data_IF_319781492400
#
_entry.id   IF_319781492400
#
_cell.length_a   1.000
_cell.length_b   1.000
_cell.length_c   1.000
_cell.angle_alpha   90.00
_cell.angle_beta   90.00
_cell.angle_gamma   90.00
#
_symmetry.space_group_name_H-M   'P 1'
#
loop_
_entity.id
_entity.type
_entity.pdbx_description
1 polymer ?
#
# COMPACT_ATOMS: atom_id res chain seq x y z
N UNK A 1 25.49 -30.88 31.54
CA UNK A 1 25.32 -31.02 29.93
C UNK A 1 25.06 -29.00 29.86
N UNK A 2 25.95 -28.68 29.57
CA UNK A 2 26.34 -26.77 29.26
C UNK A 2 24.99 -26.81 28.29
N UNK A 3 24.26 -25.58 27.85
CA UNK A 3 23.03 -25.39 27.59
C UNK A 3 23.95 -24.29 26.72
N UNK A 4 24.15 -24.89 25.58
CA UNK A 4 24.70 -23.72 24.06
C UNK A 4 24.08 -22.94 23.97
N UNK A 5 24.29 -21.78 24.05
CA UNK A 5 23.42 -20.64 23.36
C UNK A 5 23.01 -20.91 22.26
N UNK A 6 21.65 -20.38 22.10
CA UNK A 6 21.12 -20.51 19.83
C UNK A 6 22.08 -19.70 19.73
N UNK A 7 21.94 -20.49 18.25
CA UNK A 7 23.22 -19.72 17.38
C UNK A 7 22.27 -20.06 16.22
N UNK A 8 22.36 -19.22 14.53
CA UNK A 8 22.65 -19.23 13.59
C UNK A 8 23.70 -19.71 13.05
N UNK A 9 23.35 -21.14 12.35
CA UNK A 9 24.14 -21.69 11.58
C UNK A 9 24.14 -21.73 9.88
N UNK A 10 25.03 -21.30 9.46
CA UNK A 10 25.10 -21.70 8.17
C UNK A 10 24.99 -22.82 7.21
N UNK A 11 23.87 -23.48 7.16
CA UNK A 11 23.34 -24.65 6.40
C UNK A 11 23.55 -25.00 5.10
N UNK A 12 23.51 -24.01 4.15
CA UNK A 12 23.52 -23.84 2.96
C UNK A 12 23.85 -22.61 1.86
N UNK A 13 24.93 -23.06 0.74
CA UNK A 13 25.04 -22.00 0.13
C UNK A 13 25.37 -22.36 -1.24
N UNK A 14 23.98 -21.25 -2.11
CA UNK A 14 23.85 -21.52 -3.10
C UNK A 14 24.48 -20.52 -4.23
N UNK A 15 25.08 -21.32 -5.19
CA UNK A 15 26.12 -20.52 -6.13
C UNK A 15 25.63 -20.78 -7.61
N UNK A 16 25.40 -19.59 -8.14
CA UNK A 16 25.06 -19.82 -9.71
C UNK A 16 25.81 -18.64 -10.54
N UNK A 17 26.52 -18.57 -11.43
CA UNK A 17 27.26 -18.51 -12.08
C UNK A 17 28.40 -16.70 -11.44
N UNK A 18 29.09 -17.84 -10.25
CA UNK A 18 29.55 -17.27 -9.71
C UNK A 18 31.13 -17.64 -9.79
N UNK A 19 32.13 -16.49 -10.75
CA UNK A 19 33.31 -17.20 -10.71
C UNK A 19 33.23 -18.25 -12.05
N UNK A 20 34.02 -19.28 -11.44
CA UNK A 20 34.11 -20.47 -12.35
C UNK A 20 32.97 -21.72 -12.11
N UNK A 21 31.93 -21.11 -11.19
CA UNK A 21 30.67 -21.77 -10.46
C UNK A 21 29.52 -21.38 -11.53
N UNK A 22 29.14 -22.37 -12.41
CA UNK A 22 27.88 -22.55 -12.97
C UNK A 22 26.91 -22.69 -12.08
N UNK A 23 26.23 -23.73 -11.54
CA UNK A 23 25.66 -23.90 -10.42
C UNK A 23 26.13 -24.95 -8.99
N UNK A 24 26.29 -24.56 -8.05
CA UNK A 24 26.28 -25.46 -6.73
C UNK A 24 25.94 -24.89 -5.51
N UNK A 25 25.05 -26.20 -5.18
CA UNK A 25 24.58 -26.20 -3.76
C UNK A 25 25.49 -26.83 -2.82
N UNK A 26 26.38 -25.99 -1.76
CA UNK A 26 26.97 -26.58 -0.62
C UNK A 26 26.06 -27.08 0.79
N UNK A 27 26.00 -28.05 0.94
CA UNK A 27 25.54 -28.23 2.08
C UNK A 27 26.38 -28.60 3.37
N UNK A 28 26.31 -27.53 4.67
CA UNK A 28 27.42 -27.57 5.95
C UNK A 28 26.74 -28.31 7.12
N UNK A 29 27.34 -28.63 7.79
CA UNK A 29 26.77 -29.42 9.31
C UNK A 29 27.58 -27.71 10.26
N UNK A 30 26.58 -27.89 11.52
CA UNK A 30 26.43 -26.84 12.27
C UNK A 30 27.64 -27.51 13.03
N UNK A 31 28.24 -27.73 12.94
CA UNK A 31 30.00 -27.60 13.71
C UNK A 31 30.73 -27.23 12.44
N UNK A 32 31.62 -27.89 12.31
CA UNK A 32 33.22 -27.91 11.94
C UNK A 32 33.21 -28.31 10.00
N UNK A 33 33.38 -27.41 9.41
CA UNK A 33 33.35 -28.07 8.04
C UNK A 33 34.63 -27.67 7.45
N UNK A 34 34.90 -28.27 6.83
CA UNK A 34 36.59 -28.24 5.81
C UNK A 34 36.49 -28.09 4.00
N UNK A 35 36.81 -27.39 3.72
CA UNK A 35 36.81 -27.04 2.25
C UNK A 35 38.17 -27.76 1.82
N UNK A 36 38.64 -28.78 1.51
CA UNK A 36 40.17 -29.51 0.97
C UNK A 36 39.92 -29.01 -0.95
N UNK A 37 41.12 -29.73 -1.01
CA UNK A 37 41.39 -29.61 -2.61
C UNK A 37 42.33 -29.44 -3.02
N UNK A 38 42.97 -29.43 -4.11
CA UNK A 38 44.06 -28.62 -4.90
C UNK A 38 44.12 -26.81 -5.38
N UNK A 39 45.29 -26.43 -5.50
CA UNK A 39 44.89 -24.97 -5.66
C UNK A 39 44.71 -24.86 -6.84
N UNK A 40 43.38 -23.57 -7.02
CA UNK A 40 42.46 -23.85 -8.11
C UNK A 40 41.28 -24.01 -8.08
N UNK A 41 40.78 -25.11 -7.01
CA UNK A 41 39.83 -25.67 -7.05
C UNK A 41 38.49 -25.24 -6.50
N UNK A 42 38.52 -23.86 -6.11
CA UNK A 42 37.90 -23.02 -5.91
C UNK A 42 37.57 -22.87 -4.26
N UNK A 43 37.82 -23.32 -3.41
CA UNK A 43 37.65 -22.71 -2.15
C UNK A 43 37.80 -21.41 -1.79
N UNK A 44 38.80 -20.50 -1.88
CA UNK A 44 38.97 -18.79 -1.81
C UNK A 44 37.38 -18.50 -2.68
N UNK A 45 36.79 -19.16 -3.93
CA UNK A 45 36.14 -19.29 -4.78
C UNK A 45 34.49 -18.57 -3.67
N UNK A 46 34.54 -19.86 -2.74
CA UNK A 46 33.40 -20.14 -2.16
C UNK A 46 33.49 -19.44 -0.55
N UNK A 47 34.48 -19.10 -0.08
CA UNK A 47 34.61 -17.69 1.00
C UNK A 47 34.61 -16.37 0.47
N UNK A 48 34.97 -16.20 -0.95
CA UNK A 48 34.45 -14.84 -1.56
C UNK A 48 33.45 -14.25 -1.94
N UNK A 49 32.04 -15.74 -1.79
CA UNK A 49 30.66 -15.92 -1.90
C UNK A 49 30.08 -15.60 -0.54
N UNK A 50 30.89 -16.23 0.34
CA UNK A 50 30.13 -15.98 1.84
C UNK A 50 30.35 -14.37 2.12
N UNK A 51 31.71 -14.09 1.94
CA UNK A 51 32.18 -12.53 2.12
C UNK A 51 31.15 -11.54 1.86
N UNK A 52 31.23 -11.74 0.48
CA UNK A 52 30.13 -10.28 -0.56
C UNK A 52 28.96 -10.76 -0.39
N UNK A 53 28.09 -11.62 0.57
CA UNK A 53 26.67 -11.66 1.22
C UNK A 53 26.40 -11.20 2.13
N UNK A 54 27.89 -11.23 3.17
CA UNK A 54 27.50 -10.53 4.86
C UNK A 54 28.26 -9.55 5.25
N UNK A 55 29.54 -9.21 3.71
CA UNK A 55 29.38 -7.95 3.94
C UNK A 55 28.61 -6.86 3.09
N UNK A 56 27.79 -7.18 2.24
CA UNK A 56 27.06 -6.54 1.27
C UNK A 56 27.83 -5.15 0.77
N UNK A 57 29.34 -5.79 0.31
CA UNK A 57 30.29 -5.19 -0.42
C UNK A 57 30.17 -4.87 -1.88
N UNK A 58 30.24 -4.02 -2.14
CA UNK A 58 29.87 -4.31 -3.95
C UNK A 58 30.94 -3.59 -4.88
N UNK A 59 31.91 -3.67 -3.95
CA UNK A 59 33.16 -2.70 -4.89
C UNK A 59 34.11 -4.40 -5.17
N UNK A 60 34.51 -5.29 -4.62
CA UNK A 60 35.08 -6.67 -4.17
C UNK A 60 36.60 -5.84 -3.96
N UNK A 61 37.05 -4.14 -3.91
CA UNK A 61 37.91 -4.31 -3.37
C UNK A 61 38.95 -4.52 -1.97
N UNK A 62 39.80 -5.13 -2.00
CA UNK A 62 40.67 -5.21 -0.85
C UNK A 62 39.64 -6.82 -0.16
N UNK A 63 38.43 -7.17 -0.47
CA UNK A 63 38.01 -8.49 -0.47
C UNK A 63 38.28 -10.02 -0.96
N UNK A 64 38.22 -9.88 -2.34
CA UNK A 64 38.66 -11.05 -3.18
C UNK A 64 40.25 -11.10 -2.74
N UNK A 65 40.39 -12.84 -2.35
CA UNK A 65 41.65 -13.57 -2.31
C UNK A 65 42.52 -12.90 -3.10
N UNK A 66 43.57 -11.94 -3.40
CA UNK A 66 44.55 -11.69 -4.16
C UNK A 66 45.39 -13.03 -4.33
N UNK A 67 45.38 -13.17 -5.82
CA UNK A 67 46.22 -14.16 -6.48
C UNK A 67 47.80 -14.13 -5.86
N UNK A 68 48.34 -15.19 -5.34
CA UNK A 68 49.25 -14.67 -5.09
C UNK A 68 50.71 -14.42 -5.37
N UNK A 69 50.25 -13.62 -6.62
CA UNK A 69 51.93 -12.84 -7.38
C UNK A 69 51.22 -11.37 -8.36
N UNK A 70 50.22 -10.83 -7.52
CA UNK A 70 49.69 -9.66 -8.10
C UNK A 70 49.03 -8.62 -7.59
N UNK A 71 49.65 -7.37 -7.43
CA UNK A 71 48.85 -6.49 -6.51
C UNK A 71 47.46 -5.55 -6.79
N UNK A 72 47.24 -6.67 -8.44
CA UNK A 72 45.80 -5.61 -9.01
C UNK A 72 45.19 -6.40 -8.22
N UNK A 73 43.82 -5.33 -7.02
CA UNK A 73 43.04 -5.51 -6.89
C UNK A 73 41.51 -6.29 -8.04
N UNK A 74 41.39 -7.34 -7.97
CA UNK A 74 40.28 -7.84 -9.03
C UNK A 74 39.35 -7.38 -8.67
N UNK A 75 38.75 -6.67 -10.01
CA UNK A 75 37.11 -5.90 -10.00
C UNK A 75 36.03 -6.53 -9.70
N UNK A 76 35.17 -6.80 -8.97
CA UNK A 76 33.89 -7.15 -8.78
C UNK A 76 33.46 -8.36 -10.34
N UNK A 77 33.31 -7.05 -11.40
CA UNK A 77 33.04 -7.53 -12.58
C UNK A 77 34.03 -8.90 -13.07
N UNK A 78 35.00 -8.59 -13.07
CA UNK A 78 36.34 -9.52 -13.75
C UNK A 78 35.91 -10.86 -12.62
N UNK A 79 35.71 -10.28 -11.55
CA UNK A 79 35.15 -12.03 -10.21
C UNK A 79 34.04 -12.68 -11.59
N UNK A 80 32.28 -11.54 -11.88
CA UNK A 80 31.51 -12.05 -11.92
C UNK A 80 31.83 -13.11 -13.16
N UNK A 81 32.30 -12.03 -14.26
CA UNK A 81 32.58 -12.67 -15.88
C UNK A 81 33.38 -13.95 -15.56
N UNK A 82 34.37 -14.36 -14.59
CA UNK A 82 35.34 -15.49 -14.59
C UNK A 82 36.19 -15.08 -15.45
N UNK A 83 37.35 -14.25 -15.01
CA UNK A 83 38.72 -14.49 -15.88
C UNK A 83 39.53 -15.77 -15.63
N UNK A 84 39.59 -16.02 -17.24
CA UNK A 84 40.44 -17.50 -17.43
C UNK A 84 41.96 -17.23 -17.38
N UNK A 85 42.31 -16.14 -17.78
CA UNK A 85 43.83 -15.80 -18.47
C UNK A 85 43.82 -14.34 -19.10
N UNK A 86 44.89 -14.18 -19.20
CA UNK A 86 45.52 -13.02 -19.96
C UNK A 86 46.41 -13.56 -21.11
N UNK A 87 45.80 -12.98 -22.21
CA UNK A 87 46.45 -13.30 -23.74
C UNK A 87 47.90 -12.67 -23.77
N UNK A 88 48.61 -13.14 -24.70
CA UNK A 88 49.99 -12.63 -24.99
C UNK A 88 49.79 -11.57 -24.86
N UNK A 89 48.55 -10.57 -25.36
CA UNK A 89 48.18 -9.33 -25.94
C UNK A 89 48.09 -8.35 -24.33
N UNK A 90 47.71 -9.15 -23.57
CA UNK A 90 47.25 -8.53 -22.18
C UNK A 90 45.85 -8.39 -22.64
N UNK A 91 45.00 -9.09 -23.08
CA UNK A 91 43.79 -9.01 -23.64
C UNK A 91 43.12 -9.93 -22.08
N UNK A 92 42.26 -9.43 -21.71
CA UNK A 92 41.56 -10.47 -20.13
C UNK A 92 40.16 -11.52 -21.35
N UNK A 93 40.80 -12.85 -21.10
CA UNK A 93 39.59 -13.66 -21.50
C UNK A 93 38.95 -14.11 -20.54
N UNK A 94 37.49 -14.11 -20.43
CA UNK A 94 36.37 -14.45 -20.01
C UNK A 94 35.92 -15.53 -20.25
N UNK A 95 34.92 -16.02 -19.40
CA UNK A 95 34.31 -17.44 -19.51
C UNK A 95 32.80 -16.73 -19.91
N UNK A 96 32.73 -15.63 -19.41
CA UNK A 96 31.23 -14.99 -19.85
C UNK A 96 31.00 -13.68 -20.60
N UNK A 97 30.62 -13.75 -22.15
CA UNK A 97 31.14 -13.08 -22.83
C UNK A 97 29.69 -12.10 -23.15
N UNK A 98 28.32 -12.86 -22.51
CA UNK A 98 26.88 -12.19 -22.76
C UNK A 98 26.60 -11.92 -21.49
N UNK A 99 25.43 -10.71 -21.78
CA UNK A 99 25.00 -10.36 -20.37
C UNK A 99 24.28 -11.77 -19.69
N UNK A 100 24.38 -12.18 -18.78
CA UNK A 100 23.94 -13.04 -17.45
C UNK A 100 23.93 -12.25 -15.95
N UNK A 101 23.03 -13.31 -15.43
CA UNK A 101 22.97 -13.12 -13.80
C UNK A 101 23.90 -14.05 -13.06
N UNK A 102 23.98 -13.52 -12.13
CA UNK A 102 24.70 -14.18 -10.67
C UNK A 102 23.92 -14.22 -9.75
N UNK A 103 24.24 -15.16 -9.47
CA UNK A 103 23.38 -15.42 -7.86
C UNK A 103 23.70 -15.96 -6.60
N UNK A 104 23.76 -15.43 -5.62
CA UNK A 104 24.51 -16.07 -4.46
C UNK A 104 23.49 -16.14 -3.17
N UNK A 105 23.22 -17.40 -2.28
CA UNK A 105 22.68 -17.34 -1.05
C UNK A 105 22.92 -18.09 -0.28
N UNK A 106 22.97 -17.90 0.89
CA UNK A 106 22.95 -18.25 2.13
C UNK A 106 21.90 -18.52 2.63
N UNK A 107 21.79 -19.77 3.21
CA UNK A 107 20.66 -20.59 3.93
C UNK A 107 21.50 -20.36 5.30
N UNK A 108 20.62 -19.53 6.00
CA UNK A 108 20.97 -19.84 7.89
C UNK A 108 19.58 -20.62 8.41
N UNK A 109 20.33 -21.51 8.93
CA UNK A 109 19.42 -21.85 10.47
C UNK A 109 19.37 -22.00 11.92
N UNK A 110 18.60 -21.69 12.38
CA UNK A 110 18.57 -21.24 13.88
C UNK A 110 18.59 -22.71 14.85
N UNK A 111 19.39 -22.71 15.51
CA UNK A 111 20.08 -23.90 15.94
C UNK A 111 18.92 -25.12 16.53
N UNK A 112 18.17 -23.89 17.64
CA UNK A 112 16.85 -24.38 18.44
C UNK A 112 15.49 -24.60 17.64
N UNK A 113 15.23 -23.45 16.92
CA UNK A 113 13.90 -23.61 16.35
C UNK A 113 13.87 -24.12 15.33
N UNK A 114 14.84 -24.71 14.41
CA UNK A 114 15.06 -25.40 12.62
C UNK A 114 14.51 -24.25 12.06
N UNK A 115 13.79 -22.84 12.22
CA UNK A 115 13.93 -21.96 11.67
C UNK A 115 15.01 -21.86 10.70
N UNK A 116 14.29 -21.38 9.32
CA UNK A 116 15.53 -21.04 7.98
C UNK A 116 15.33 -19.53 7.33
N UNK A 117 16.16 -19.19 7.03
CA UNK A 117 16.11 -17.82 6.62
C UNK A 117 17.16 -17.65 5.05
N UNK A 118 17.16 -17.31 4.17
CA UNK A 118 17.77 -17.06 3.34
C UNK A 118 18.27 -15.67 2.90
N UNK A 119 19.55 -15.56 2.89
CA UNK A 119 19.82 -14.59 2.92
C UNK A 119 20.75 -14.15 1.56
N UNK A 120 20.83 -13.35 0.62
CA UNK A 120 21.85 -13.02 -0.64
C UNK A 120 22.22 -11.77 -1.34
N UNK A 121 22.25 -12.16 -2.78
CA UNK A 121 22.59 -10.88 -3.84
C UNK A 121 22.57 -11.49 -5.09
N UNK A 122 21.13 -11.17 -5.85
CA UNK A 122 21.83 -11.01 -7.30
C UNK A 122 22.46 -10.06 -7.71
N UNK A 123 23.24 -10.12 -9.23
CA UNK A 123 23.77 -9.31 -9.77
C UNK A 123 23.06 -9.28 -11.42
N UNK A 124 23.24 -8.40 -12.19
CA UNK A 124 22.91 -8.53 -13.43
C UNK A 124 23.76 -7.74 -14.22
N UNK A 125 24.35 -8.60 -15.13
CA UNK A 125 25.95 -7.69 -15.37
C UNK A 125 25.56 -7.36 -16.93
N UNK A 126 26.28 -6.30 -17.45
CA UNK A 126 25.84 -6.03 -18.85
C UNK A 126 27.71 -5.87 -19.12
N UNK A 127 27.84 -6.63 -19.94
CA UNK A 127 29.40 -7.19 -20.67
C UNK A 127 29.43 -5.69 -21.43
N UNK A 128 28.69 -5.32 -22.21
CA UNK A 128 29.00 -4.83 -22.93
C UNK A 128 29.73 -3.14 -22.54
N UNK A 129 28.74 -2.73 -21.53
CA UNK A 129 29.58 -1.68 -20.60
C UNK A 129 30.12 -1.98 -19.54
N UNK A 130 30.75 -3.09 -19.16
CA UNK A 130 30.87 -3.57 -17.81
C UNK A 130 29.98 -2.75 -16.84
N UNK A 131 29.00 -2.64 -16.82
CA UNK A 131 28.05 -2.68 -15.84
C UNK A 131 27.51 -3.69 -14.99
N UNK A 132 27.32 -3.40 -13.73
CA UNK A 132 26.89 -4.26 -12.49
C UNK A 132 25.57 -4.27 -11.61
N UNK A 133 24.20 -4.08 -12.52
CA UNK A 133 23.23 -3.88 -11.51
C UNK A 133 23.56 -4.80 -10.34
N UNK A 134 22.63 -4.80 -9.49
CA UNK A 134 22.60 -5.64 -7.50
C UNK A 134 21.11 -5.28 -7.37
N UNK A 135 20.60 -6.49 -6.63
CA UNK A 135 19.50 -6.38 -5.75
C UNK A 135 19.55 -7.88 -4.18
N UNK A 136 20.25 -6.92 -3.09
CA UNK A 136 20.05 -7.63 -1.76
C UNK A 136 18.80 -8.32 -1.20
N UNK A 137 18.61 -9.06 -0.78
CA UNK A 137 17.59 -9.80 -0.58
C UNK A 137 17.53 -10.83 -0.09
N UNK A 138 16.54 -10.57 1.25
CA UNK A 138 16.42 -11.93 1.86
C UNK A 138 14.81 -12.50 2.04
N UNK A 139 14.56 -13.63 2.56
CA UNK A 139 13.15 -14.28 2.54
C UNK A 139 13.49 -15.87 3.77
N UNK A 140 12.14 -15.55 4.27
CA UNK A 140 12.22 -16.38 5.32
C UNK A 140 11.86 -17.78 4.43
N UNK A 141 12.58 -19.31 5.29
CA UNK A 141 12.38 -20.57 4.76
C UNK A 141 13.45 -20.89 3.93
N UNK A 142 13.51 -21.99 3.48
CA UNK A 142 14.26 -23.00 2.63
C UNK A 142 15.23 -22.09 1.82
N UNK A 143 16.08 -22.26 0.90
CA UNK A 143 16.57 -22.09 -0.45
C UNK A 143 15.16 -22.72 -1.03
N UNK A 144 14.92 -21.44 -2.69
CA UNK A 144 14.09 -22.02 -3.32
C UNK A 144 13.82 -22.57 -3.94
N UNK A 145 12.42 -23.78 -4.43
CA UNK A 145 12.75 -24.86 -5.09
C UNK A 145 13.77 -24.60 -6.44
N UNK A 146 13.53 -23.70 -6.93
CA UNK A 146 14.08 -23.35 -8.43
C UNK A 146 15.36 -23.37 -8.12
N UNK A 147 16.38 -22.88 -7.25
CA UNK A 147 17.50 -22.45 -6.98
C UNK A 147 17.65 -21.09 -7.33
N UNK A 148 16.66 -20.30 -7.64
CA UNK A 148 16.83 -18.60 -7.79
C UNK A 148 16.90 -18.65 -9.30
N UNK A 149 16.55 -19.98 -10.62
CA UNK A 149 17.09 -20.37 -11.89
C UNK A 149 15.39 -20.22 -12.07
N UNK A 150 15.29 -19.72 -13.68
CA UNK A 150 14.13 -19.98 -14.60
C UNK A 150 14.61 -20.55 -15.89
N UNK A 151 14.43 -21.29 -16.72
CA UNK A 151 14.53 -21.77 -18.05
C UNK A 151 16.29 -22.29 -18.00
N UNK A 152 16.74 -22.54 -16.98
CA UNK A 152 17.81 -22.88 -16.94
C UNK A 152 19.04 -21.60 -17.14
N UNK A 153 18.72 -20.39 -16.91
CA UNK A 153 19.29 -18.98 -16.42
C UNK A 153 19.55 -18.65 -15.08
N UNK A 154 19.83 -17.99 -14.30
CA UNK A 154 19.79 -17.40 -13.10
C UNK A 154 18.69 -16.10 -13.09
N UNK A 155 18.12 -16.08 -12.83
CA UNK A 155 16.42 -14.97 -12.45
C UNK A 155 17.53 -13.55 -12.29
N UNK A 156 17.20 -12.69 -13.03
CA UNK A 156 17.24 -11.25 -13.07
C UNK A 156 17.03 -10.46 -12.21
N UNK A 157 17.70 -9.63 -11.52
CA UNK A 157 17.37 -8.49 -10.32
C UNK A 157 15.68 -8.64 -10.32
N UNK A 158 15.46 -8.04 -11.57
CA UNK A 158 13.60 -7.99 -11.71
C UNK A 158 12.95 -8.70 -11.61
N UNK A 159 13.34 -10.35 -12.46
CA UNK A 159 12.49 -11.46 -11.95
C UNK A 159 12.34 -11.96 -10.41
N UNK A 160 13.69 -11.51 -9.70
CA UNK A 160 13.98 -11.97 -8.44
C UNK A 160 13.03 -11.23 -7.46
N UNK A 161 12.53 -9.81 -7.54
CA UNK A 161 12.00 -8.94 -7.02
C UNK A 161 10.23 -9.21 -7.34
N UNK A 162 9.60 -9.80 -8.47
CA UNK A 162 8.91 -10.18 -8.82
C UNK A 162 8.51 -11.18 -7.93
N UNK A 163 9.29 -12.48 -8.07
CA UNK A 163 9.15 -13.62 -7.81
C UNK A 163 9.13 -13.56 -5.81
N UNK A 164 9.69 -12.74 -5.19
CA UNK A 164 9.99 -12.85 -4.21
C UNK A 164 8.38 -11.81 -3.64
N UNK A 165 7.72 -10.83 -4.42
CA UNK A 165 7.08 -10.03 -4.49
C UNK A 165 5.35 -11.28 -4.11
N UNK A 166 5.31 -12.03 -5.13
CA UNK A 166 4.47 -13.19 -5.17
C UNK A 166 4.57 -14.19 -4.13
N UNK A 167 5.64 -14.76 -3.65
CA UNK A 167 5.85 -15.89 -3.00
C UNK A 167 5.75 -15.50 -1.38
N UNK A 168 6.24 -14.28 -1.42
CA UNK A 168 6.28 -14.20 0.36
C UNK A 168 5.18 -12.70 0.65
N UNK A 169 4.84 -12.95 2.12
CA UNK A 169 4.00 -11.66 2.19
C UNK A 169 5.28 -10.61 3.18
N UNK A 170 5.01 -8.98 2.85
CA UNK A 170 6.05 -8.07 3.07
C UNK A 170 6.47 -8.29 4.34
N UNK A 171 6.34 -9.17 5.37
CA UNK A 171 6.98 -9.36 6.27
C UNK A 171 7.98 -10.60 6.44
N UNK A 172 7.76 -11.43 5.03
CA UNK A 172 8.77 -12.51 5.36
C UNK A 172 9.36 -12.47 4.26
N UNK A 173 10.10 -11.01 3.66
CA UNK A 173 11.07 -11.37 2.38
C UNK A 173 11.64 -9.32 2.42
N UNK A 174 12.65 -9.02 2.24
CA UNK A 174 12.79 -7.95 1.74
C UNK A 174 13.58 -8.02 0.37
N UNK A 175 13.93 -6.84 -0.44
CA UNK A 175 15.05 -6.72 -1.80
C UNK A 175 15.23 -5.05 -2.15
N UNK A 176 15.93 -4.87 -2.12
CA UNK A 176 16.51 -3.58 -2.17
C UNK A 176 18.06 -3.53 -2.89
N UNK A 177 18.03 -2.17 -4.08
CA UNK A 177 19.65 -2.16 -4.00
C UNK A 177 20.81 -1.56 -3.16
N UNK A 178 19.79 -0.87 -1.91
CA UNK A 178 20.78 -0.15 -1.12
C UNK A 178 21.68 -1.41 -0.22
N UNK A 179 22.95 -1.43 -0.29
CA UNK A 179 23.71 -2.25 0.71
C UNK A 179 23.66 -1.85 2.04
N UNK A 180 23.89 -0.25 1.93
CA UNK A 180 23.36 0.03 3.74
C UNK A 180 22.17 -0.76 4.55
N UNK A 181 21.40 -0.54 3.58
CA UNK A 181 20.32 -0.69 4.11
C UNK A 181 19.82 -2.13 4.44
N UNK A 182 20.25 -3.32 3.73
CA UNK A 182 20.48 -4.47 3.91
C UNK A 182 21.32 -5.28 4.85
N UNK A 183 22.68 -4.29 5.10
CA UNK A 183 23.00 -4.64 6.10
C UNK A 183 22.59 -4.22 7.17
N UNK A 184 22.21 -2.95 7.34
CA UNK A 184 21.25 -2.58 9.55
C UNK A 184 20.35 -3.96 8.89
N UNK A 185 19.90 -4.40 8.43
CA UNK A 185 18.32 -5.50 8.69
C UNK A 185 19.37 -6.56 8.75
N UNK A 186 20.20 -6.92 8.32
CA UNK A 186 21.09 -8.29 8.39
C UNK A 186 21.80 -8.48 9.55
N UNK A 187 22.47 -7.57 9.95
CA UNK A 187 22.95 -7.59 11.17
C UNK A 187 22.20 -7.47 12.69
N UNK A 188 21.49 -6.06 12.45
CA UNK A 188 20.65 -5.79 13.17
C UNK A 188 20.00 -7.10 14.39
N UNK A 189 19.03 -7.58 12.72
CA UNK A 189 17.70 -8.11 12.90
C UNK A 189 18.38 -9.67 12.80
N UNK A 190 19.07 -9.91 11.97
CA UNK A 190 19.51 -11.64 11.10
C UNK A 190 20.36 -12.55 11.91
N UNK A 191 21.10 -11.37 12.28
CA UNK A 191 22.50 -11.99 12.81
C UNK A 191 22.73 -11.64 14.35
N UNK A 192 21.04 -10.90 15.32
CA UNK A 192 21.06 -10.98 16.48
C UNK A 192 22.25 -9.73 16.71
N UNK A 193 22.24 -8.35 16.31
CA UNK A 193 22.52 -7.58 16.74
C UNK A 193 24.41 -7.77 16.57
N UNK A 194 25.01 -8.33 15.55
CA UNK A 194 26.32 -8.47 15.22
C UNK A 194 26.96 -7.22 15.00
N UNK A 195 27.66 -6.76 15.81
CA UNK A 195 28.54 -5.18 15.27
C UNK A 195 29.19 -5.65 13.99
N UNK A 196 28.36 -4.29 12.99
CA UNK A 196 28.67 -4.11 11.72
C UNK A 196 29.86 -4.06 10.95
N UNK A 197 31.13 -3.76 11.97
CA UNK A 197 32.38 -3.44 12.01
C UNK A 197 33.06 -4.36 12.27
N UNK A 198 33.36 -4.34 13.54
CA UNK A 198 34.02 -5.55 14.20
C UNK A 198 34.08 -7.36 13.50
N UNK A 199 32.77 -7.11 13.08
CA UNK A 199 32.63 -8.80 12.25
C UNK A 199 33.62 -8.73 10.56
N UNK A 200 33.02 -8.07 10.04
CA UNK A 200 33.67 -7.66 8.63
C UNK A 200 34.80 -8.55 9.22
N UNK A 201 35.94 -7.27 10.05
CA UNK A 201 37.09 -7.11 10.22
C UNK A 201 37.67 -8.82 10.52
N UNK A 202 36.88 -9.31 11.47
CA UNK A 202 37.22 -10.38 12.43
C UNK A 202 37.33 -11.87 11.18
N UNK A 203 36.21 -11.48 10.37
CA UNK A 203 36.08 -12.78 9.40
C UNK A 203 37.31 -12.52 8.38
N UNK A 204 37.35 -11.30 8.09
CA UNK A 204 38.48 -11.17 6.88
C UNK A 204 39.91 -11.58 7.78
N UNK A 205 40.14 -11.37 8.62
CA UNK A 205 41.37 -11.63 9.53
C UNK A 205 41.60 -13.20 9.78
N UNK A 206 40.17 -13.97 9.80
CA UNK A 206 40.34 -15.14 10.16
C UNK A 206 40.62 -15.85 8.56
N UNK A 207 40.08 -15.34 7.52
CA UNK A 207 40.31 -16.05 5.85
C UNK A 207 41.68 -15.75 5.38
N UNK A 208 42.31 -14.43 5.58
CA UNK A 208 43.80 -14.39 5.56
C UNK A 208 45.11 -14.72 6.29
N UNK A 209 44.58 -15.83 7.02
CA UNK A 209 45.29 -16.23 8.49
C UNK A 209 46.34 -17.09 8.17
N UNK A 210 47.77 -16.25 8.28
CA UNK A 210 48.89 -16.75 8.14
C UNK A 210 49.45 -17.57 9.31
N UNK A 211 49.75 -18.66 9.24
CA UNK A 211 50.47 -19.61 10.50
C UNK A 211 51.98 -19.13 11.06
N UNK A 212 52.37 -17.53 10.49
CA UNK A 212 53.33 -17.21 10.88
C UNK A 212 53.58 -16.25 12.10
N UNK A 213 52.15 -15.92 12.50
CA UNK A 213 51.98 -15.38 13.67
C UNK A 213 52.68 -16.17 15.20
N UNK A 214 53.48 -15.38 15.81
CA UNK A 214 53.97 -15.63 16.81
C UNK A 214 52.70 -16.17 18.02
N UNK A 215 52.37 -17.29 18.53
CA UNK A 215 51.31 -17.96 19.76
C UNK A 215 51.08 -16.61 20.16
N UNK A 216 52.20 -15.31 21.03
CA UNK A 216 52.05 -14.74 21.79
C UNK A 216 51.08 -13.36 20.86
N UNK A 217 51.24 -13.24 19.98
CA UNK A 217 50.48 -12.26 18.74
C UNK A 217 49.20 -12.98 18.50
N UNK A 218 49.14 -14.00 18.31
CA UNK A 218 48.13 -15.20 18.15
C UNK A 218 46.85 -15.01 18.72
N UNK A 219 47.04 -14.85 19.99
CA UNK A 219 46.23 -14.57 21.28
C UNK A 219 45.98 -13.68 21.65
N UNK A 220 46.77 -12.71 21.14
CA UNK A 220 46.56 -10.75 21.68
C UNK A 220 45.70 -10.67 20.56
N UNK A 221 45.63 -11.00 19.82
CA UNK A 221 45.18 -10.47 18.38
C UNK A 221 44.05 -11.24 18.30
N UNK A 222 43.60 -12.64 18.25
CA UNK A 222 42.54 -12.77 17.89
C UNK A 222 41.93 -13.92 19.20
N UNK A 223 42.34 -14.02 20.24
CA UNK A 223 41.71 -14.89 21.24
C UNK A 223 41.78 -13.59 22.78
N UNK A 224 42.53 -12.97 22.86
CA UNK A 224 42.60 -12.03 23.92
C UNK A 224 42.74 -10.34 22.92
N UNK A 225 41.51 -10.43 22.42
CA UNK A 225 41.23 -9.07 22.13
C UNK A 225 41.40 -8.13 23.15
N UNK A 226 42.40 -7.24 23.55
CA UNK A 226 42.15 -6.20 24.43
C UNK A 226 40.82 -5.44 24.17
N UNK A 227 40.45 -6.37 25.57
CA UNK A 227 38.68 -5.75 25.71
C UNK A 227 39.63 -4.44 26.71
N UNK A 228 39.60 -3.51 25.84
CA UNK A 228 39.77 -2.11 26.31
C UNK A 228 38.48 -1.83 26.86
N UNK A 229 38.05 -2.42 27.48
CA UNK A 229 36.44 -2.00 28.82
C UNK A 229 36.95 -0.22 28.45
N UNK A 230 36.45 0.22 27.52
CA UNK A 230 36.11 1.66 27.38
C UNK A 230 34.79 1.73 27.98
N UNK A 231 34.94 2.61 28.94
CA UNK A 231 33.66 2.77 29.92
C UNK A 231 33.24 3.85 28.93
N UNK A 232 33.75 4.94 28.18
CA UNK A 232 33.61 5.18 26.74
C UNK A 232 32.53 4.47 26.46
N UNK A 233 32.72 3.51 26.04
CA UNK A 233 31.64 2.69 24.90
C UNK A 233 30.62 2.16 25.62
N UNK A 234 30.73 1.91 27.11
CA UNK A 234 29.54 1.53 27.99
C UNK A 234 28.90 2.88 27.90
N UNK A 235 29.42 4.07 28.50
CA UNK A 235 28.56 4.93 28.59
C UNK A 235 27.85 5.69 26.99
N UNK A 236 28.74 5.78 25.65
CA UNK A 236 27.88 5.20 24.51
C UNK A 236 26.91 4.53 24.30
N UNK A 237 26.88 3.66 24.44
CA UNK A 237 26.15 2.16 24.73
C UNK A 237 24.60 3.10 25.38
N UNK A 238 24.36 3.26 26.67
CA UNK A 238 24.00 3.87 27.08
C UNK A 238 23.47 4.87 26.98
N UNK A 239 23.67 5.80 26.37
CA UNK A 239 23.39 7.02 25.77
C UNK A 239 23.08 6.56 24.50
N UNK A 240 23.05 5.62 23.77
CA UNK A 240 22.30 5.11 22.39
C UNK A 240 21.25 4.79 22.88
N UNK A 241 21.18 3.44 23.99
CA UNK A 241 19.81 3.11 24.71
C UNK A 241 19.11 3.94 24.86
N UNK A 242 19.57 5.30 25.85
CA UNK A 242 18.74 6.37 25.77
C UNK A 242 17.99 6.89 24.90
N UNK A 243 18.77 7.28 24.07
CA UNK A 243 18.15 8.22 22.84
C UNK A 243 16.91 7.02 22.18
N UNK A 244 17.28 5.95 22.17
CA UNK A 244 16.60 5.06 21.53
C UNK A 244 15.17 4.80 22.20
N UNK A 245 15.45 4.87 23.43
CA UNK A 245 14.11 4.68 24.83
C UNK A 245 13.43 6.08 24.31
N UNK A 246 13.98 7.15 24.30
CA UNK A 246 12.97 8.17 24.21
C UNK A 246 12.48 8.41 22.62
N UNK A 247 13.09 8.06 21.68
CA UNK A 247 12.68 7.52 21.06
C UNK A 247 11.41 6.88 19.96
N UNK A 248 11.52 5.86 21.09
CA UNK A 248 10.36 4.91 21.18
C UNK A 248 9.10 5.25 21.95
N UNK A 249 9.61 6.30 23.24
CA UNK A 249 8.55 7.03 23.76
C UNK A 249 7.41 7.99 23.02
N UNK A 250 8.48 8.52 22.65
CA UNK A 250 8.27 9.96 21.42
C UNK A 250 7.22 9.10 20.30
N UNK A 251 7.41 7.85 19.77
CA UNK A 251 6.87 7.64 18.65
C UNK A 251 5.28 6.89 19.58
N UNK A 252 5.50 6.04 20.54
CA UNK A 252 4.16 5.85 21.49
C UNK A 252 3.68 6.57 21.58
N UNK A 253 3.92 8.04 21.94
CA UNK A 253 2.87 8.98 22.03
C UNK A 253 2.30 10.23 20.88
N UNK A 254 2.86 9.72 19.47
CA UNK A 254 2.19 10.21 18.74
C UNK A 254 0.98 9.25 18.49
N UNK A 255 1.70 7.57 18.75
CA UNK A 255 0.79 6.31 18.07
C UNK A 255 -1.01 6.83 18.34
N UNK A 256 -0.48 7.18 20.26
CA UNK A 256 -1.73 7.35 21.26
C UNK A 256 -2.60 8.78 20.19
N UNK A 257 -1.83 9.52 20.02
CA UNK A 257 -2.36 11.04 19.54
C UNK A 257 -3.04 10.21 18.18
N UNK A 258 -2.92 9.78 17.15
CA UNK A 258 -2.71 9.39 15.94
C UNK A 258 -4.46 8.40 16.74
N UNK A 259 -4.30 7.48 17.21
CA UNK A 259 -5.71 6.57 17.79
C UNK A 259 -6.41 7.28 18.17
N UNK A 260 -6.33 8.84 19.18
CA UNK A 260 -7.16 9.64 19.60
C UNK A 260 -8.01 10.33 18.16
N UNK A 261 -7.24 10.53 17.54
CA UNK A 261 -7.72 11.60 16.01
C UNK A 261 -8.70 10.30 15.19
N UNK A 262 -8.05 9.10 15.05
CA UNK A 262 -8.78 8.30 14.13
C UNK A 262 -10.32 8.12 15.18
N UNK A 263 -10.35 7.90 16.34
CA UNK A 263 -11.60 7.52 17.05
C UNK A 263 -12.50 9.21 17.27
N UNK A 264 -12.13 10.42 17.06
CA UNK A 264 -12.46 11.44 17.03
C UNK A 264 -13.36 11.19 15.41
N UNK A 265 -12.10 10.90 14.45
CA UNK A 265 -12.80 10.76 12.67
C UNK A 265 -14.27 9.72 12.63
N UNK A 266 -13.49 8.76 13.62
CA UNK A 266 -14.99 7.48 13.41
C UNK A 266 -15.94 8.04 13.92
N UNK A 267 -16.22 8.83 15.31
CA UNK A 267 -17.53 9.76 15.88
C UNK A 267 -18.13 10.62 14.55
N UNK A 268 -16.78 11.35 14.32
CA UNK A 268 -17.81 12.87 13.24
C UNK A 268 -18.06 11.87 12.03
N UNK A 269 -17.82 10.68 11.02
CA UNK A 269 -17.83 10.30 10.26
C UNK A 269 -19.76 9.30 10.75
N UNK A 270 -20.16 8.83 11.74
CA UNK A 270 -21.06 8.52 12.69
C UNK A 270 -21.96 9.24 12.53
N UNK A 271 -21.48 10.71 13.32
CA UNK A 271 -22.53 12.19 13.58
C UNK A 271 -22.89 12.83 11.67
N UNK A 272 -22.29 12.73 11.27
CA UNK A 272 -22.24 13.42 9.77
C UNK A 272 -23.46 11.73 8.93
N UNK A 273 -23.54 11.06 9.32
CA UNK A 273 -24.73 10.13 8.69
C UNK A 273 -25.71 10.62 9.55
N UNK A 274 -25.68 10.34 10.73
CA UNK A 274 -26.94 10.32 11.48
C UNK A 274 -27.67 11.47 10.88
N UNK A 275 -26.83 12.71 10.65
CA UNK A 275 -27.27 13.81 10.21
C UNK A 275 -27.96 13.97 8.58
N UNK A 276 -27.21 13.12 8.20
CA UNK A 276 -27.86 12.94 6.63
C UNK A 276 -29.14 12.12 6.69
N UNK A 277 -29.21 11.23 7.85
CA UNK A 277 -30.56 10.79 7.92
C UNK A 277 -31.76 11.58 8.65
N UNK A 278 -30.96 12.50 9.36
CA UNK A 278 -32.11 13.50 9.70
C UNK A 278 -32.53 14.41 8.59
N UNK A 279 -32.02 15.28 8.47
CA UNK A 279 -31.91 15.63 7.03
C UNK A 279 -33.31 15.09 5.67
N UNK A 280 -32.94 14.03 5.30
CA UNK A 280 -33.41 13.38 5.02
C UNK A 280 -35.39 12.73 5.44
N UNK A 281 -35.28 12.72 6.64
CA UNK A 281 -36.32 12.76 7.30
C UNK A 281 -37.18 13.78 7.32
N UNK A 282 -36.49 15.01 7.54
CA UNK A 282 -37.11 16.64 7.38
C UNK A 282 -37.73 16.88 6.17
N UNK A 283 -37.00 16.32 4.94
CA UNK A 283 -37.33 16.42 3.63
C UNK A 283 -38.78 15.88 3.26
N UNK A 284 -38.66 14.43 3.88
CA UNK A 284 -39.89 13.42 3.70
C UNK A 284 -41.00 13.76 4.30
N UNK A 285 -40.93 14.13 5.60
CA UNK A 285 -41.61 15.05 6.41
C UNK A 285 -42.01 16.47 5.54
N UNK A 286 -41.61 16.70 4.86
CA UNK A 286 -41.69 18.65 4.37
C UNK A 286 -42.76 17.75 3.11
N UNK A 287 -42.86 17.29 2.25
CA UNK A 287 -43.23 16.17 1.19
C UNK A 287 -44.67 16.16 1.34
N UNK A 288 -44.31 14.60 2.38
CA UNK A 288 -45.67 14.95 2.71
C UNK A 288 -46.70 15.57 3.44
N UNK A 289 -46.48 16.63 4.35
CA UNK A 289 -47.02 17.91 4.53
C UNK A 289 -47.51 18.45 3.24
N UNK A 290 -47.03 18.90 1.90
CA UNK A 290 -46.93 19.20 0.88
C UNK A 290 -48.10 18.23 -0.26
N UNK A 291 -48.23 17.28 0.22
CA UNK A 291 -49.08 16.45 -0.30
C UNK A 291 -50.43 16.17 0.35
N UNK A 292 -50.45 16.16 2.07
CA UNK A 292 -51.74 16.53 2.76
C UNK A 292 -52.11 17.55 2.21
N UNK A 293 -51.80 18.99 2.21
CA UNK A 293 -52.04 20.14 1.97
C UNK A 293 -52.50 20.05 0.00
N UNK A 294 -51.59 19.64 -0.62
CA UNK A 294 -52.54 19.26 -1.98
C UNK A 294 -54.03 18.88 -1.92
N UNK A 295 -53.84 17.76 -0.85
CA UNK A 295 -55.07 16.79 -0.85
C UNK A 295 -56.03 17.76 -0.35
N UNK A 296 -56.10 18.70 1.03
CA UNK A 296 -56.75 19.43 1.08
C UNK A 296 -57.53 20.21 -0.04
N UNK A 297 -56.41 20.78 -0.88
CA UNK A 297 -56.85 22.25 -1.37
C UNK A 297 -57.80 21.47 -2.53
N UNK A 298 -57.53 20.56 -2.95
CA UNK A 298 -58.53 19.36 -4.02
C UNK A 298 -59.59 18.78 -3.70
N UNK A 299 -60.05 17.84 -2.41
CA UNK A 299 -60.94 18.36 -1.62
C UNK A 299 -61.77 19.86 -1.79
N UNK A 300 -61.15 20.98 -1.24
CA UNK A 300 -62.18 22.20 -0.97
C UNK A 300 -62.24 22.66 -3.07
N UNK A 301 -61.60 22.48 -3.59
CA UNK A 301 -61.80 22.64 -5.27
C UNK A 301 -63.25 21.94 -5.50
N UNK A 302 -63.09 20.41 -4.76
CA UNK A 302 -64.62 19.29 -5.29
C UNK A 302 -65.44 20.22 -4.91
N UNK A 303 -65.11 20.48 -3.46
CA UNK A 303 -66.39 21.04 -2.67
C UNK A 303 -67.29 22.28 -3.25
N UNK A 304 -66.09 23.02 -3.53
CA UNK A 304 -67.12 24.52 -4.75
C UNK A 304 -67.35 24.18 -5.66
N UNK A 305 -66.67 23.22 -6.31
CA UNK A 305 -67.32 22.87 -7.97
C UNK A 305 -68.51 21.80 -7.70
N UNK A 306 -68.71 21.27 -7.02
CA UNK A 306 -70.44 20.32 -6.57
C UNK A 306 -71.26 21.90 -5.89
N UNK A 307 -70.80 23.09 -5.44
CA UNK A 307 -71.50 24.02 -4.69
C UNK A 307 -72.01 24.81 -6.23
N UNK A 308 -70.82 25.09 -6.79
CA UNK A 308 -71.02 26.15 -8.20
C UNK A 308 -72.10 25.43 -9.37
N UNK A 309 -71.76 23.74 -9.24
CA UNK A 309 -72.81 23.22 -10.30
C UNK A 309 -74.71 23.17 -9.54
N UNK A 310 -74.82 22.88 -8.68
CA UNK A 310 -75.99 23.59 -7.54
C UNK A 310 -76.29 24.68 -8.04
N UNK A 311 -75.48 26.09 -7.16
CA UNK A 311 -75.76 27.28 -7.67
C UNK A 311 -76.32 27.61 -9.33
N UNK A 312 -75.64 26.89 -10.28
CA UNK A 312 -76.29 27.07 -11.33
C UNK A 312 -77.15 26.41 -12.12
N UNK A 313 -77.70 25.36 -11.10
CA UNK A 313 -78.72 24.48 -11.51
C UNK A 313 -79.91 25.55 -11.00
N UNK A 314 -80.14 26.28 -9.98
CA UNK A 314 -80.93 27.30 -9.16
C UNK A 314 -81.02 28.56 -10.08
N UNK A 315 -79.68 28.91 -10.67
CA UNK A 315 -79.48 29.74 -11.45
C UNK A 315 -81.07 29.77 -12.47
N UNK A 316 -80.52 28.47 -13.59
CA UNK A 316 -81.36 28.04 -14.59
C UNK A 316 -82.90 28.12 -14.40
N UNK A 317 -83.28 27.38 -12.98
CA UNK A 317 -84.47 27.63 -12.72
C UNK A 317 -85.08 28.64 -12.10
N UNK A 318 -84.23 29.84 -11.65
CA UNK A 318 -85.11 31.15 -11.71
C UNK A 318 -85.09 31.85 -12.96
N UNK A 319 -84.06 31.33 -14.16
CA UNK A 319 -84.14 32.06 -15.21
C UNK A 319 -85.19 31.67 -15.94
N UNK A 320 -85.65 30.42 -15.64
CA UNK A 320 -86.93 30.03 -16.24
C UNK A 320 -88.31 30.73 -15.72
N UNK A 321 -88.20 30.38 -14.57
CA UNK A 321 -89.65 31.32 -13.47
C UNK A 321 -89.58 32.68 -14.22
N UNK A 322 -88.29 33.19 -14.34
CA UNK A 322 -88.30 34.54 -14.79
C UNK A 322 -88.73 34.73 -16.33
N UNK A 323 -88.87 34.25 -16.68
CA UNK A 323 -89.10 33.64 -18.32
C UNK A 323 -90.60 33.54 -18.63
N UNK A 324 -90.97 32.88 -17.75
CA UNK A 324 -92.43 32.53 -17.50
C UNK A 324 -93.25 33.42 -16.74
N UNK A 325 -92.87 33.88 -15.82
CA UNK A 325 -93.13 34.84 -15.21
C UNK A 325 -93.51 36.20 -16.17
N UNK A 326 -92.48 36.98 -16.97
CA UNK A 326 -92.35 37.63 -18.06
C UNK A 326 -93.52 37.48 -19.11
N UNK A 327 -94.01 36.30 -19.23
CA UNK A 327 -94.87 35.61 -20.85
C UNK A 327 -96.03 36.18 -19.46
N UNK A 328 -96.24 35.52 -18.66
CA UNK A 328 -97.44 35.73 -17.60
C UNK A 328 -98.17 37.30 -17.63
N UNK A 329 -97.13 38.43 -17.21
CA UNK A 329 -96.71 39.58 -17.28
C UNK A 329 -97.35 40.21 -18.75
N UNK A 330 -96.77 39.76 -19.99
CA UNK A 330 -97.17 40.05 -21.35
C UNK A 330 -98.63 39.66 -21.32
N UNK A 331 -98.99 38.31 -21.04
CA UNK A 331 -100.26 38.55 -21.30
C UNK A 331 -101.04 39.37 -20.46
N UNK A 332 -101.34 39.51 -19.05
CA UNK A 332 -101.58 40.20 -18.59
C UNK A 332 -101.63 41.65 -19.16
N UNK A 333 -100.85 42.26 -19.87
CA UNK A 333 -100.72 43.53 -20.39
C UNK A 333 -101.64 43.57 -21.79
N UNK A 334 -101.69 41.98 -22.31
CA UNK A 334 -102.77 42.30 -23.63
C UNK A 334 -104.17 42.06 -23.34
N UNK A 335 -104.56 40.97 -21.88
CA UNK A 335 -105.87 40.58 -21.44
C UNK A 335 -106.15 42.58 -21.16
N UNK A 336 -105.53 43.86 -20.28
CA UNK A 336 -105.59 45.01 -20.01
C UNK A 336 -105.41 45.56 -21.11
N UNK A 337 -104.91 45.77 -22.16
CA UNK A 337 -105.41 46.00 -23.75
C UNK A 337 -106.39 45.95 -24.16
N UNK A 338 -106.97 44.21 -24.55
CA UNK A 338 -107.97 44.12 -25.25
C UNK A 338 -108.94 44.35 -24.41
N UNK A 339 -108.95 44.32 -23.15
CA UNK A 339 -110.30 44.51 -22.35
C UNK A 339 -111.04 46.53 -22.56
N UNK A 340 -110.27 47.08 -23.00
CA UNK A 340 -110.72 48.25 -23.52
C UNK A 340 -110.30 49.43 -22.78
N UNK A 341 -109.38 48.67 -20.99
CA UNK A 341 -109.35 49.78 -19.94
C UNK A 341 -108.59 50.98 -20.51
N UNK A 342 -107.62 50.81 -21.16
CA UNK A 342 -107.30 52.04 -21.55
C UNK A 342 -108.30 53.45 -22.51
N UNK A 343 -109.17 52.47 -23.10
CA UNK A 343 -109.89 53.22 -24.15
C UNK A 343 -111.22 53.96 -23.02
N UNK A 344 -111.71 53.54 -22.08
CA UNK A 344 -112.52 53.64 -20.85
C UNK A 344 -111.75 54.65 -19.80
N UNK A 345 -110.54 54.61 -19.49
CA UNK A 345 -109.78 55.48 -19.12
C UNK A 345 -109.73 57.07 -19.71
N UNK A 346 -109.12 56.57 -21.29
CA UNK A 346 -109.10 57.79 -22.21
C UNK A 346 -110.41 58.69 -22.38
N UNK A 347 -111.33 57.80 -22.40
CA UNK A 347 -113.00 58.29 -22.46
C UNK A 347 -113.38 59.17 -21.19
N UNK A 348 -112.54 58.39 -19.85
CA UNK A 348 -113.25 59.43 -18.31
C UNK A 348 -112.49 60.25 -18.75
N UNK A 349 -111.20 60.31 -18.89
CA UNK A 349 -110.41 61.80 -18.62
C UNK A 349 -110.97 62.91 -19.83
N UNK A 350 -111.25 62.19 -20.84
CA UNK A 350 -112.10 63.55 -21.85
C UNK A 350 -113.94 63.83 -21.46
N UNK A 351 -114.22 63.01 -20.52
CA UNK A 351 -115.36 63.28 -20.04
C UNK A 351 -115.08 64.24 -18.94
N UNK A 352 -114.43 63.58 -18.03
CA UNK A 352 -114.00 64.90 -16.90
C UNK A 352 -113.17 65.89 -17.39
N UNK A 353 -112.03 66.16 -18.76
CA UNK A 353 -112.07 67.16 -19.31
C UNK A 353 -113.25 68.38 -19.80
N UNK A 354 -114.19 67.53 -20.70
CA UNK A 354 -115.58 68.03 -21.14
C UNK A 354 -116.59 68.66 -19.50
N UNK A 355 -116.42 68.35 -18.71
CA UNK A 355 -116.94 68.31 -17.04
C UNK A 355 -116.83 70.00 -16.55
N UNK A 356 -115.36 69.66 -16.71
CA UNK A 356 -114.39 71.22 -16.14
C UNK A 356 -114.46 72.32 -17.03
N UNK A 357 -114.48 72.01 -18.29
CA UNK A 357 -114.96 72.83 -19.57
C UNK A 357 -116.32 73.11 -19.54
N UNK A 358 -117.39 72.59 -18.96
CA UNK A 358 -118.59 73.30 -18.46
C UNK A 358 -119.27 73.59 -17.47
N UNK A 359 -118.18 73.61 -16.50
CA UNK A 359 -118.69 74.37 -15.37
C UNK A 359 -118.16 75.70 -15.06
#
# INVERSE_FOLDING_TARGET
METKQPFKALSKICLNNWHYIDKKILTLNEGINFFTGHSGSGKSTVLDAIQIVLYANTDGRGFFNKAAADDSDRTLIEYLRGMVNISENNESQYLRNRNFSSTIVLELTQTNTRDKQCVGVVFDVDTSNNDVSRLFFWHTGELLPNHYRSEGRCLTTAEMREYLQRSFTPEQFYCGPSNERFRRQLYDIYLGGLDMEKFPKLFKRAISFRMNIKLEDFVKEYICMEQDIHIEDLQESVMQYGRMRSKIEETMEEIRRLKLICGKYEQYAEKSDEEKVCSYQIDRLEIMNHEVKSQEARDRIKVRQEAIEDLKKQQQVLEQEEKDLQKEYEEIILRIADSGYARLESDLDTLNETLELSL
#
